data_IF_415994503451
#
_entry.id   IF_415994503451
#
_cell.length_a   1.000
_cell.length_b   1.000
_cell.length_c   1.000
_cell.angle_alpha   90.00
_cell.angle_beta   90.00
_cell.angle_gamma   90.00
#
_symmetry.space_group_name_H-M   'P 1'
#
loop_
_entity.id
_entity.type
_entity.pdbx_description
1 polymer ?
#
# COMPACT_ATOMS: atom_id res chain seq x y z
N UNK A 1 -24.47 3.25 0.82
CA UNK A 1 -25.35 4.23 1.04
C UNK A 1 -24.21 5.93 0.79
N UNK A 2 -24.53 6.70 1.04
CA UNK A 2 -23.51 7.58 0.84
C UNK A 2 -24.66 9.01 1.67
N UNK A 3 -23.30 9.49 2.28
CA UNK A 3 -23.40 10.13 3.63
C UNK A 3 -23.11 11.39 3.74
N UNK A 4 -23.55 13.07 3.25
CA UNK A 4 -22.75 13.94 3.63
C UNK A 4 -21.67 14.03 4.99
N UNK A 5 -20.25 14.02 4.71
CA UNK A 5 -19.36 14.09 5.78
C UNK A 5 -19.61 15.27 6.21
N UNK A 6 -19.32 15.77 8.09
CA UNK A 6 -19.83 16.51 9.06
C UNK A 6 -19.60 17.46 8.88
N UNK A 7 -17.78 17.43 8.26
CA UNK A 7 -16.79 18.92 8.10
C UNK A 7 -17.50 19.42 7.02
N UNK A 8 -18.51 19.13 6.21
CA UNK A 8 -19.34 19.19 4.81
C UNK A 8 -18.32 19.29 3.33
N UNK A 9 -16.88 18.86 3.69
CA UNK A 9 -15.64 18.82 2.43
C UNK A 9 -15.96 17.42 1.67
N UNK A 10 -16.50 16.61 1.80
CA UNK A 10 -16.60 15.01 1.50
C UNK A 10 -17.72 14.33 1.27
N UNK A 11 -17.95 13.40 1.28
CA UNK A 11 -19.30 12.69 1.07
C UNK A 11 -18.72 11.21 1.60
N UNK A 12 -19.30 10.75 2.45
CA UNK A 12 -18.58 9.25 3.30
C UNK A 12 -19.55 8.23 2.76
N UNK A 13 -18.85 7.15 1.74
CA UNK A 13 -19.44 5.80 1.37
C UNK A 13 -19.98 5.30 2.74
N UNK A 14 -21.00 4.62 3.31
CA UNK A 14 -21.62 4.05 3.96
C UNK A 14 -21.56 2.21 3.49
N UNK A 15 -21.10 1.98 4.09
CA UNK A 15 -20.95 -0.38 3.27
C UNK A 15 -21.46 -1.19 4.96
N UNK A 16 -21.86 -2.33 4.15
CA UNK A 16 -22.17 -2.96 6.00
C UNK A 16 -20.82 -4.29 4.84
N UNK A 17 -20.22 -4.66 5.90
CA UNK A 17 -19.00 -5.66 5.63
C UNK A 17 -19.07 -7.11 6.58
N UNK A 18 -19.05 -8.08 6.06
CA UNK A 18 -19.15 -9.80 7.11
C UNK A 18 -17.29 -9.49 7.15
N UNK A 19 -16.90 -9.69 7.98
CA UNK A 19 -15.88 -10.31 8.72
C UNK A 19 -15.77 -11.52 9.19
N UNK A 20 -14.83 -12.37 9.62
CA UNK A 20 -14.27 -13.10 10.90
C UNK A 20 -13.81 -12.99 11.70
N UNK A 21 -13.97 -12.46 12.77
CA UNK A 21 -13.75 -11.95 13.64
C UNK A 21 -13.98 -13.41 15.35
N UNK A 22 -12.69 -13.32 15.67
CA UNK A 22 -12.72 -14.30 17.34
C UNK A 22 -13.74 -15.47 16.81
N UNK A 23 -12.85 -16.12 15.08
CA UNK A 23 -13.86 -17.46 14.52
C UNK A 23 -15.03 -16.81 14.18
N UNK A 24 -15.72 -15.85 15.06
CA UNK A 24 -17.28 -16.21 14.83
C UNK A 24 -17.76 -15.45 13.47
N UNK A 25 -18.64 -15.08 12.49
CA UNK A 25 -18.93 -14.53 11.38
C UNK A 25 -19.88 -13.22 12.24
N UNK A 26 -19.07 -11.80 12.07
CA UNK A 26 -19.90 -10.98 12.47
C UNK A 26 -20.07 -9.53 11.08
N UNK A 27 -20.93 -8.92 11.50
CA UNK A 27 -21.63 -7.85 10.38
C UNK A 27 -21.19 -6.44 11.15
N UNK A 28 -20.25 -5.50 10.22
CA UNK A 28 -20.29 -4.55 11.05
C UNK A 28 -20.52 -3.03 9.92
N UNK A 29 -21.28 -2.10 10.16
CA UNK A 29 -21.48 -1.05 9.21
C UNK A 29 -20.34 0.56 9.52
N UNK A 30 -19.82 0.42 8.11
CA UNK A 30 -18.44 0.99 8.25
C UNK A 30 -18.78 1.92 6.96
N UNK A 31 -17.59 2.91 7.46
CA UNK A 31 -17.17 4.36 5.90
C UNK A 31 -16.13 3.98 5.61
N UNK A 32 -15.89 4.46 4.07
CA UNK A 32 -14.49 4.68 3.91
C UNK A 32 -13.73 5.77 4.04
N UNK A 33 -12.68 5.58 4.94
CA UNK A 33 -11.71 7.24 5.34
C UNK A 33 -11.07 7.66 3.95
N UNK A 34 -10.69 8.44 3.89
CA UNK A 34 -9.92 9.16 2.75
C UNK A 34 -9.04 9.46 3.43
N UNK A 35 -8.16 9.60 4.50
CA UNK A 35 -6.98 9.73 5.01
C UNK A 35 -6.19 8.80 5.22
N UNK A 36 -7.01 7.33 5.89
CA UNK A 36 -5.84 6.53 5.93
C UNK A 36 -5.85 5.49 5.07
N UNK A 37 -4.60 5.50 4.69
CA UNK A 37 -4.08 4.60 3.36
C UNK A 37 -3.78 3.02 4.06
N UNK A 38 -3.98 2.03 3.07
CA UNK A 38 -3.33 0.85 3.54
C UNK A 38 -3.79 -0.03 4.69
N UNK A 39 -4.98 0.17 5.27
CA UNK A 39 -5.74 -0.50 5.93
C UNK A 39 -6.83 -1.05 5.51
N UNK A 40 -7.53 -2.38 6.33
CA UNK A 40 -9.18 -1.88 6.56
C UNK A 40 -9.12 -2.17 7.54
N UNK A 41 -10.71 -2.11 7.79
CA UNK A 41 -11.29 -2.56 9.43
C UNK A 41 -10.41 -1.73 10.39
N UNK A 42 -9.96 -0.72 10.69
CA UNK A 42 -9.26 -0.16 11.49
C UNK A 42 -9.76 0.64 12.56
N UNK A 43 -8.90 1.45 13.71
CA UNK A 43 -9.23 1.83 15.11
C UNK A 43 -8.10 3.10 14.58
N UNK A 44 -8.61 4.42 15.11
CA UNK A 44 -7.58 5.57 15.31
C UNK A 44 -7.92 5.74 16.89
N UNK A 45 -6.49 5.94 17.11
CA UNK A 45 -6.09 6.63 18.24
C UNK A 45 -5.61 7.77 18.14
N UNK A 46 -5.94 9.13 18.87
CA UNK A 46 -5.54 10.81 19.14
C UNK A 46 -5.64 11.29 20.11
N UNK A 47 -4.75 11.01 21.41
CA UNK A 47 -4.73 11.56 22.44
C UNK A 47 -3.12 11.15 23.15
N UNK A 48 -2.93 11.70 24.26
CA UNK A 48 -1.60 11.88 24.85
C UNK A 48 -0.54 10.24 24.66
N UNK A 49 0.72 10.64 24.26
CA UNK A 49 1.49 9.35 23.90
C UNK A 49 1.05 7.76 24.71
N UNK A 50 0.61 6.66 24.16
CA UNK A 50 0.61 5.56 24.80
C UNK A 50 1.08 4.48 24.50
N UNK A 51 1.84 3.67 25.00
CA UNK A 51 2.24 2.02 24.86
C UNK A 51 1.19 1.00 24.54
N UNK A 52 -0.11 1.30 25.08
CA UNK A 52 -1.39 0.38 25.23
C UNK A 52 -2.64 0.41 24.65
N UNK A 53 -3.10 0.40 23.52
CA UNK A 53 -4.47 0.62 22.89
C UNK A 53 -5.55 -0.10 23.35
N UNK A 54 -7.00 0.29 23.57
CA UNK A 54 -8.28 -0.29 24.29
C UNK A 54 -8.91 -0.31 23.21
N UNK A 55 -10.49 -1.04 23.31
CA UNK A 55 -11.46 -0.31 22.89
C UNK A 55 -10.93 -1.23 20.82
N UNK A 56 -10.13 -2.78 20.77
CA UNK A 56 -9.94 -2.77 19.65
C UNK A 56 -10.43 -4.61 19.67
N UNK A 57 -12.04 -4.22 20.56
CA UNK A 57 -12.94 -5.86 20.24
C UNK A 57 -12.88 -6.19 19.19
N UNK A 58 -13.34 -5.22 18.09
CA UNK A 58 -14.17 -5.37 16.61
C UNK A 58 -12.63 -6.15 16.09
N UNK A 59 -11.55 -6.01 16.46
CA UNK A 59 -10.36 -6.85 15.88
C UNK A 59 -9.92 -8.00 16.76
N UNK A 60 -10.95 -8.52 17.83
CA UNK A 60 -10.54 -9.25 18.43
C UNK A 60 -9.27 -10.56 17.53
N UNK A 61 -8.65 -11.29 17.99
CA UNK A 61 -7.53 -12.17 18.07
C UNK A 61 -7.07 -12.28 15.79
N UNK A 62 -7.30 -10.93 15.77
CA UNK A 62 -6.68 -10.57 14.40
C UNK A 62 -5.46 -10.13 14.28
N UNK A 63 -4.62 -10.27 13.40
CA UNK A 63 -3.34 -9.52 13.33
C UNK A 63 -3.55 -8.03 12.57
N UNK A 64 -2.38 -7.52 13.44
CA UNK A 64 -3.27 -5.70 12.57
C UNK A 64 -1.75 -5.57 12.60
N UNK A 65 -1.70 -4.75 11.19
CA UNK A 65 -0.89 -3.67 11.12
C UNK A 65 -1.08 -2.44 12.02
N UNK A 66 0.34 -2.09 12.28
CA UNK A 66 0.27 -0.51 13.55
C UNK A 66 1.35 0.54 12.70
N UNK A 67 0.73 1.52 11.98
CA UNK A 67 1.34 2.96 11.76
C UNK A 67 0.91 4.15 13.11
N UNK A 68 1.98 4.49 13.64
CA UNK A 68 2.03 6.14 14.63
C UNK A 68 3.07 7.05 14.43
N UNK A 69 2.37 8.25 14.26
CA UNK A 69 3.40 9.19 14.52
C UNK A 69 4.10 9.47 13.01
N UNK A 70 3.48 8.51 12.13
CA UNK A 70 4.18 8.27 10.56
C UNK A 70 4.95 7.29 10.49
N UNK A 71 5.56 6.61 11.47
CA UNK A 71 6.47 5.62 11.98
C UNK A 71 5.78 4.15 11.27
N UNK A 72 5.97 3.06 10.97
CA UNK A 72 5.94 1.97 10.97
C UNK A 72 6.01 1.06 11.93
N UNK A 73 5.22 0.23 13.12
CA UNK A 73 5.07 -0.45 13.59
C UNK A 73 5.47 -2.05 13.48
N UNK A 74 5.98 -2.59 14.06
CA UNK A 74 5.59 -4.42 13.86
C UNK A 74 3.92 -5.04 14.42
N UNK A 75 3.91 -5.52 13.24
CA UNK A 75 1.94 -6.34 13.17
C UNK A 75 1.87 -6.61 14.79
N UNK A 76 0.86 -6.40 15.26
CA UNK A 76 0.33 -6.75 16.45
C UNK A 76 -0.56 -8.01 16.15
N UNK A 77 -1.01 -8.55 17.65
CA UNK A 77 -2.58 -9.31 17.85
C UNK A 77 -2.91 -8.70 18.87
N UNK A 78 -4.31 -8.47 18.49
CA UNK A 78 -5.23 -7.93 19.69
C UNK A 78 -5.77 -8.94 20.68
N UNK A 79 -5.99 -8.73 21.68
CA UNK A 79 -6.12 -10.05 22.81
C UNK A 79 -7.04 -8.65 23.68
N UNK A 80 -8.16 -9.57 24.02
CA UNK A 80 -9.17 -8.81 25.37
C UNK A 80 -9.36 -7.29 24.82
N UNK A 81 -9.51 -7.11 23.71
CA UNK A 81 -9.93 -5.86 23.19
C UNK A 81 -8.47 -4.95 23.19
N UNK A 82 -7.42 -5.48 23.16
CA UNK A 82 -6.15 -4.14 23.23
C UNK A 82 -5.02 -4.63 22.72
N UNK A 83 -4.23 -3.95 22.65
CA UNK A 83 -2.56 -4.49 21.79
C UNK A 83 -2.01 -3.42 22.58
N UNK A 84 -0.60 -3.59 22.43
CA UNK A 84 0.54 -2.65 23.25
C UNK A 84 1.57 -2.87 21.77
N UNK A 85 2.62 -1.42 22.28
CA UNK A 85 3.48 -1.35 21.18
C UNK A 85 4.26 -1.13 22.02
N UNK A 86 5.92 -1.11 21.49
CA UNK A 86 7.34 -0.70 22.25
C UNK A 86 7.41 1.18 22.44
N UNK A 87 7.02 1.56 21.22
CA UNK A 87 7.42 3.05 21.30
C UNK A 87 5.62 3.93 21.85
N UNK A 88 5.88 4.21 22.85
CA UNK A 88 4.76 5.76 22.72
C UNK A 88 4.36 6.25 21.45
N UNK A 89 3.03 6.26 21.43
CA UNK A 89 2.37 7.25 20.07
C UNK A 89 1.38 7.59 20.21
N UNK A 90 1.27 9.39 19.98
CA UNK A 90 0.22 9.98 20.09
C UNK A 90 -1.14 9.88 18.66
N UNK A 91 -0.61 9.32 17.78
CA UNK A 91 -1.30 9.91 16.64
C UNK A 91 -1.23 7.82 16.32
N UNK A 92 -2.36 6.84 16.03
CA UNK A 92 -1.84 5.60 15.88
C UNK A 92 -3.14 5.03 15.60
N UNK A 93 -2.53 4.74 14.12
CA UNK A 93 -4.00 3.89 13.53
C UNK A 93 -3.53 1.76 13.70
N UNK A 94 -4.19 1.23 13.90
CA UNK A 94 -4.52 -0.50 13.91
C UNK A 94 -5.16 -0.95 13.39
N UNK A 95 -5.13 -1.31 11.72
CA UNK A 95 -6.15 -2.40 11.56
C UNK A 95 -5.55 -3.31 10.78
N UNK A 96 -6.49 -3.83 9.79
CA UNK A 96 -6.04 -5.31 9.11
C UNK A 96 -5.54 -4.64 7.63
N UNK A 97 -4.20 -5.34 7.49
CA UNK A 97 -3.31 -4.79 6.64
C UNK A 97 -4.14 -5.31 5.01
N UNK A 98 -4.28 -3.82 4.45
CA UNK A 98 -4.72 -3.81 2.88
C UNK A 98 -3.67 -4.24 2.00
N UNK A 99 -3.08 -5.46 0.98
CA UNK A 99 -2.25 -5.63 0.09
C UNK A 99 -2.52 -4.89 -1.14
N UNK A 100 -2.09 -3.55 -1.74
CA UNK A 100 -2.83 -3.59 -2.75
C UNK A 100 -1.44 -3.83 -3.96
N UNK A 101 -2.13 -4.73 -4.84
CA UNK A 101 -1.73 -4.93 -5.87
C UNK A 101 -2.03 -4.62 -7.82
N UNK A 102 -0.80 -4.30 -8.41
CA UNK A 102 -1.25 -3.71 -9.58
C UNK A 102 -0.17 -4.27 -10.59
N UNK A 103 -1.15 -5.32 -11.66
CA UNK A 103 -0.14 -6.02 -12.69
C UNK A 103 -0.74 -5.33 -14.22
N UNK A 104 0.55 -4.80 -14.49
CA UNK A 104 0.41 -4.54 -15.89
C UNK A 104 -0.32 -5.21 -16.88
N UNK A 105 -0.88 -4.98 -17.71
CA UNK A 105 -0.92 -5.31 -18.99
C UNK A 105 0.69 -5.60 -20.23
N UNK A 106 0.12 -6.59 -20.69
CA UNK A 106 1.38 -6.59 -21.57
C UNK A 106 1.91 -5.97 -22.62
N UNK A 107 2.93 -5.05 -22.55
CA UNK A 107 3.18 -4.00 -23.44
C UNK A 107 2.84 -4.21 -24.75
N UNK A 108 2.04 -3.40 -25.49
CA UNK A 108 1.72 -3.94 -27.36
C UNK A 108 2.10 -2.53 -27.92
N UNK A 109 2.89 -2.49 -28.15
CA UNK A 109 4.47 -1.68 -28.84
C UNK A 109 3.91 -2.23 -30.67
N UNK A 110 3.53 -1.16 -31.43
CA UNK A 110 3.28 -1.29 -32.99
C UNK A 110 4.84 -1.56 -33.32
N UNK A 111 4.96 -2.54 -33.90
CA UNK A 111 6.72 -2.08 -35.03
C UNK A 111 6.43 -2.46 -36.55
N UNK A 112 7.10 -2.38 -37.01
CA UNK A 112 6.99 -2.68 -38.96
C UNK A 112 6.05 -3.49 -39.43
N UNK A 113 6.28 -4.94 -39.24
CA UNK A 113 5.72 -5.99 -38.87
C UNK A 113 4.23 -6.25 -38.51
N UNK A 114 3.67 -5.75 -37.51
CA UNK A 114 2.30 -5.19 -37.06
C UNK A 114 2.91 -5.46 -35.21
N UNK A 115 1.55 -5.63 -34.75
CA UNK A 115 1.25 -5.71 -33.40
C UNK A 115 2.60 -6.86 -32.25
N UNK A 116 3.52 -6.05 -31.45
CA UNK A 116 4.36 -7.34 -30.72
C UNK A 116 3.86 -8.12 -29.98
N UNK A 117 2.82 -8.64 -29.71
CA UNK A 117 2.04 -9.60 -29.17
C UNK A 117 2.63 -11.18 -29.55
N UNK A 118 3.01 -11.66 -28.94
CA UNK A 118 4.03 -12.89 -28.62
C UNK A 118 5.09 -13.15 -29.43
N UNK A 119 5.99 -11.83 -29.52
CA UNK A 119 7.07 -11.52 -29.89
C UNK A 119 8.02 -11.67 -27.71
N UNK A 120 9.21 -12.18 -28.27
CA UNK A 120 9.61 -11.88 -26.59
C UNK A 120 10.87 -10.45 -26.66
N UNK A 121 10.25 -9.63 -25.51
CA UNK A 121 10.79 -8.46 -25.32
C UNK A 121 11.65 -7.98 -23.93
N UNK A 122 12.32 -7.26 -23.75
CA UNK A 122 13.08 -6.72 -22.69
C UNK A 122 13.40 -5.48 -22.19
N UNK A 123 12.85 -4.78 -21.03
CA UNK A 123 12.53 -3.87 -20.45
C UNK A 123 14.49 -3.40 -20.52
N UNK A 124 14.74 -2.26 -21.32
CA UNK A 124 16.25 -1.54 -21.05
C UNK A 124 16.33 -0.66 -20.15
N UNK A 125 15.17 0.03 -19.50
CA UNK A 125 14.99 1.55 -18.77
C UNK A 125 13.36 1.67 -18.06
N UNK A 126 13.00 1.35 -16.39
CA UNK A 126 11.74 1.33 -17.06
C UNK A 126 11.56 2.46 -15.21
N UNK A 127 11.25 3.39 -15.88
CA UNK A 127 10.65 4.43 -14.53
C UNK A 127 9.37 4.34 -14.42
N UNK A 128 9.06 4.36 -12.75
CA UNK A 128 7.79 4.50 -12.38
C UNK A 128 7.92 6.34 -11.36
N UNK A 129 6.52 6.62 -11.78
CA UNK A 129 6.70 8.17 -11.42
C UNK A 129 5.90 7.96 -9.79
N UNK A 130 5.82 8.32 -8.87
CA UNK A 130 5.48 8.12 -7.51
C UNK A 130 4.68 9.95 -6.82
N UNK A 131 4.33 9.75 -5.94
CA UNK A 131 3.91 10.60 -5.58
C UNK A 131 3.26 10.33 -4.08
N UNK A 132 3.71 10.79 -2.80
CA UNK A 132 3.40 10.99 -1.79
C UNK A 132 3.45 9.41 -1.15
N UNK A 133 4.28 9.07 -1.61
CA UNK A 133 4.49 7.09 -1.77
C UNK A 133 5.65 6.64 -0.47
N UNK A 134 5.24 5.77 0.31
CA UNK A 134 6.58 4.75 0.64
C UNK A 134 6.40 3.41 0.80
N UNK A 135 7.47 2.92 0.88
CA UNK A 135 7.42 1.13 0.31
C UNK A 135 7.34 0.67 -0.59
N UNK A 136 6.34 -0.47 -1.07
CA UNK A 136 6.21 -0.83 -1.94
C UNK A 136 7.02 -1.64 -3.02
N UNK A 137 6.88 -2.84 -3.58
CA UNK A 137 7.62 -3.68 -4.23
C UNK A 137 7.38 -4.23 -5.93
N UNK A 138 7.95 -4.08 -6.64
CA UNK A 138 8.27 -4.27 -7.75
C UNK A 138 8.74 -6.04 -8.16
N UNK A 139 7.81 -6.41 -9.07
CA UNK A 139 8.12 -8.08 -9.15
C UNK A 139 8.89 -8.79 -8.34
N UNK A 140 8.16 -8.54 -6.99
CA UNK A 140 9.15 -8.89 -6.01
C UNK A 140 10.31 -8.04 -4.80
N UNK A 141 10.91 -7.37 -5.50
CA UNK A 141 12.04 -6.31 -5.14
C UNK A 141 11.68 -5.50 -4.78
N UNK A 142 12.21 -5.07 -3.64
CA UNK A 142 11.67 -3.99 -2.50
C UNK A 142 12.17 -2.54 -2.86
N UNK A 143 10.94 -1.36 -2.76
CA UNK A 143 11.47 -0.55 -3.41
C UNK A 143 12.20 0.44 -2.32
N UNK A 144 13.47 1.17 -2.73
CA UNK A 144 14.16 2.17 -1.63
C UNK A 144 13.91 3.30 -1.58
N UNK A 145 13.08 3.78 -1.49
CA UNK A 145 12.40 5.11 -0.83
C UNK A 145 12.96 5.92 -0.14
N UNK A 146 13.65 5.41 0.56
CA UNK A 146 14.42 6.64 1.40
C UNK A 146 15.32 7.68 1.29
N UNK A 147 16.06 8.48 2.04
CA UNK A 147 16.98 9.63 1.61
C UNK A 147 17.57 9.23 3.04
N UNK A 148 18.64 8.69 1.87
CA UNK A 148 19.81 8.47 3.16
C UNK A 148 20.35 9.80 4.24
N UNK A 149 20.08 11.27 3.72
CA UNK A 149 20.13 12.12 4.58
C UNK A 149 19.19 12.36 5.27
N UNK A 150 18.24 11.68 5.86
CA UNK A 150 17.46 11.69 6.67
C UNK A 150 17.61 11.06 8.76
N UNK A 151 17.92 11.90 9.30
CA UNK A 151 17.81 11.39 10.76
C UNK A 151 17.18 10.49 11.48
N UNK A 152 18.15 9.29 12.39
CA UNK A 152 17.62 7.86 12.13
C UNK A 152 16.98 8.04 12.93
N UNK A 153 15.71 7.27 13.59
CA UNK A 153 14.74 7.34 14.14
C UNK A 153 13.44 8.30 14.36
N UNK A 154 13.51 8.86 12.64
CA UNK A 154 12.23 9.70 12.55
C UNK A 154 11.06 9.29 11.79
N UNK A 155 9.92 9.33 11.64
CA UNK A 155 8.86 8.89 10.48
C UNK A 155 9.65 9.25 9.21
N UNK A 156 9.87 8.05 8.05
CA UNK A 156 10.07 8.45 6.93
C UNK A 156 9.46 9.15 5.82
N UNK A 157 10.25 10.58 5.57
CA UNK A 157 9.44 11.43 4.00
C UNK A 157 9.27 10.92 3.26
N UNK A 158 7.80 10.93 2.50
CA UNK A 158 7.22 10.52 1.75
C UNK A 158 7.43 11.16 0.16
N UNK A 159 7.83 9.58 -0.49
CA UNK A 159 8.99 9.98 -1.84
C UNK A 159 8.23 10.88 -2.70
N UNK A 160 8.29 11.26 -3.63
CA UNK A 160 8.14 11.99 -5.09
C UNK A 160 8.80 12.50 -5.61
N UNK A 161 8.66 11.87 -6.62
CA UNK A 161 9.73 11.80 -7.89
C UNK A 161 9.74 10.89 -9.30
N UNK A 162 10.92 10.42 -9.86
CA UNK A 162 11.01 9.70 -10.66
C UNK A 162 11.94 8.58 -9.87
N UNK A 163 11.35 7.12 -9.88
CA UNK A 163 12.29 6.15 -9.65
C UNK A 163 12.68 5.36 -10.78
N UNK A 164 14.18 5.04 -11.02
CA UNK A 164 14.31 4.40 -11.82
C UNK A 164 14.33 2.91 -11.23
N UNK A 165 13.74 1.97 -11.98
CA UNK A 165 13.68 0.46 -11.50
C UNK A 165 14.75 -0.30 -12.87
N UNK A 166 15.54 -1.05 -12.30
CA UNK A 166 16.35 -1.62 -12.97
C UNK A 166 15.52 -3.42 -12.96
N UNK A 167 15.22 -3.22 -14.01
CA UNK A 167 14.75 -5.14 -14.37
C UNK A 167 15.72 -5.52 -15.68
N UNK A 168 16.16 -6.92 -15.17
CA UNK A 168 16.61 -7.69 -16.27
C UNK A 168 16.44 -8.49 -16.30
N UNK A 169 15.92 -8.72 -18.34
CA UNK A 169 15.31 -10.18 -18.30
C UNK A 169 14.35 -10.06 -19.97
N UNK A 170 14.35 -11.04 -20.84
CA UNK A 170 14.00 -11.42 -21.83
C UNK A 170 12.82 -12.21 -21.42
N UNK A 171 11.39 -11.86 -21.66
CA UNK A 171 10.14 -11.87 -21.09
C UNK A 171 9.07 -12.30 -22.70
N UNK A 172 8.48 -12.93 -22.63
CA UNK A 172 7.35 -13.27 -23.93
C UNK A 172 6.39 -12.42 -23.34
N UNK A 173 6.12 -11.80 -22.02
CA UNK A 173 4.96 -10.98 -20.99
C UNK A 173 5.27 -10.02 -20.97
N UNK A 174 6.12 -9.75 -20.45
CA UNK A 174 6.85 -8.24 -19.92
C UNK A 174 6.52 -7.27 -19.33
N UNK A 175 5.61 -8.31 -18.22
CA UNK A 175 4.37 -7.71 -17.31
C UNK A 175 5.08 -7.24 -16.17
N UNK A 176 4.56 -6.31 -15.64
CA UNK A 176 5.53 -5.88 -13.67
C UNK A 176 4.26 -5.89 -13.09
N UNK A 177 4.44 -6.37 -11.89
CA UNK A 177 3.69 -6.60 -10.61
C UNK A 177 4.36 -5.63 -10.02
N UNK A 178 3.24 -4.27 -8.88
CA UNK A 178 3.58 -3.63 -7.73
C UNK A 178 2.88 -3.95 -6.82
N UNK A 179 3.51 -4.11 -5.53
CA UNK A 179 2.28 -4.85 -4.72
C UNK A 179 3.08 -3.46 -3.59
N UNK A 180 2.20 -3.37 -2.70
CA UNK A 180 2.01 -2.32 -1.88
C UNK A 180 1.48 -3.15 -0.42
N UNK A 181 2.56 -3.71 0.85
CA UNK A 181 1.60 -4.81 1.69
C UNK A 181 2.15 -3.77 3.12
N UNK A 182 2.54 -2.23 2.95
CA UNK A 182 3.04 -1.45 4.08
C UNK A 182 1.65 -0.84 4.24
N UNK A 183 0.78 -0.40 5.58
CA UNK A 183 -0.29 0.71 5.61
C UNK A 183 0.61 2.36 5.74
N UNK A 184 1.41 2.46 3.99
CA UNK A 184 1.28 3.85 3.66
C UNK A 184 0.73 4.00 2.51
N UNK A 185 0.70 5.34 2.17
CA UNK A 185 0.14 5.69 1.11
C UNK A 185 1.15 5.37 -0.45
N UNK A 186 1.02 4.61 -1.22
CA UNK A 186 1.31 4.46 -2.55
C UNK A 186 0.48 4.88 -3.68
N UNK A 187 0.96 6.80 -4.24
CA UNK A 187 0.35 6.96 -5.85
C UNK A 187 1.29 6.51 -6.76
N UNK A 188 0.93 5.83 -7.45
CA UNK A 188 1.39 5.14 -9.16
C UNK A 188 0.90 6.64 -9.99
N UNK A 189 1.80 7.19 -10.03
CA UNK A 189 1.25 8.24 -11.51
C UNK A 189 1.35 7.86 -13.00
N UNK A 190 2.57 7.38 -13.09
CA UNK A 190 2.63 6.75 -13.93
C UNK A 190 3.75 5.38 -14.68
N UNK A 191 3.76 4.82 -15.46
CA UNK A 191 4.92 4.01 -15.98
C UNK A 191 5.37 4.43 -17.05
N UNK A 192 6.75 4.44 -17.15
CA UNK A 192 7.35 4.57 -18.22
C UNK A 192 8.89 3.35 -18.43
N UNK A 193 8.90 4.06 -19.71
CA UNK A 193 10.44 2.81 -19.99
C UNK A 193 10.65 2.33 -21.58
N UNK A 194 12.03 2.05 -21.59
CA UNK A 194 12.24 1.97 -23.34
C UNK A 194 12.38 0.40 -23.28
N UNK A 195 11.68 -0.38 -24.54
CA UNK A 195 11.44 -1.67 -24.72
C UNK A 195 12.21 -2.08 -25.52
N UNK A 196 13.02 -3.42 -25.31
CA UNK A 196 13.67 -3.77 -26.64
C UNK A 196 12.58 -4.88 -26.98
N UNK A 197 12.45 -5.65 -28.10
CA UNK A 197 11.65 -6.44 -28.81
C UNK A 197 12.58 -7.20 -30.19
N UNK A 198 13.00 -8.24 -29.97
CA UNK A 198 13.17 -9.37 -30.46
C UNK A 198 12.55 -9.10 -31.72
N UNK A 199 13.64 -9.19 -32.85
CA UNK A 199 13.33 -9.04 -34.14
C UNK A 199 13.22 -10.93 -34.83
N UNK A 200 12.27 -10.87 -35.42
CA UNK A 200 11.72 -12.19 -36.44
C UNK A 200 13.26 -12.35 -37.38
N UNK A 201 14.18 -13.09 -37.15
CA UNK A 201 15.16 -13.56 -38.39
C UNK A 201 14.38 -14.09 -39.57
#
# INVERSE_FOLDING_TARGET
CVIPHPNGGADDVWIIVEHEIDGNTVQYVEFLDNEVNGMDHFIKYDDEPATTFTNAEHLEDEVVAVKGDGALYPDETVASGQFTVDEAASILYAGIAFEGTVKTLRPAVEIQTGAAYGLTKSWNKIQIMLYQSVGGSINGETLLLIDPSQEMGTAPDLYTGLMDIIEFGWSDEAQMEIVQDKPFPFILLAITGSLTIADEM
#
